data_IF_065021201171
#
_entry.id   IF_065021201171
#
_cell.length_a   1.000
_cell.length_b   1.000
_cell.length_c   1.000
_cell.angle_alpha   90.00
_cell.angle_beta   90.00
_cell.angle_gamma   90.00
#
_symmetry.space_group_name_H-M   'P 1'
#
loop_
_entity.id
_entity.type
_entity.pdbx_description
1 polymer ?
#
# COMPACT_ATOMS: atom_id res chain seq x y z
N UNK A 1 15.36 40.00 -15.81
CA UNK A 1 14.22 40.02 -15.11
C UNK A 1 13.77 38.57 -14.80
N UNK A 2 14.47 37.41 -13.69
CA UNK A 2 14.01 36.65 -13.97
C UNK A 2 12.78 36.19 -12.93
N UNK A 3 11.73 35.80 -13.45
CA UNK A 3 10.52 35.56 -12.48
C UNK A 3 10.18 34.27 -13.39
N UNK A 4 10.20 32.78 -12.34
CA UNK A 4 9.95 31.67 -12.61
C UNK A 4 10.25 30.57 -11.28
N UNK A 5 10.15 31.17 -10.61
CA UNK A 5 10.27 30.27 -9.50
C UNK A 5 9.31 29.02 -9.03
N UNK A 6 9.65 28.03 -9.38
CA UNK A 6 8.26 27.31 -9.40
C UNK A 6 8.07 27.10 -8.26
N UNK A 7 6.74 27.25 -8.10
CA UNK A 7 5.43 26.89 -6.46
C UNK A 7 6.36 25.44 -6.02
N UNK A 8 6.31 25.04 -4.78
CA UNK A 8 6.86 23.62 -4.36
C UNK A 8 6.75 23.79 -2.75
N UNK A 9 6.41 24.58 -2.02
CA UNK A 9 6.24 24.24 -0.48
C UNK A 9 5.05 23.88 -0.14
N UNK A 10 4.59 22.82 -0.57
CA UNK A 10 3.67 21.48 0.33
C UNK A 10 3.94 20.23 -0.26
N UNK A 11 4.62 19.11 0.72
CA UNK A 11 5.09 19.47 1.78
C UNK A 11 5.75 17.65 1.41
N UNK A 12 6.65 17.78 0.76
CA UNK A 12 7.28 16.28 1.32
C UNK A 12 8.60 16.60 0.57
N UNK A 13 9.64 16.18 1.38
CA UNK A 13 11.45 15.82 0.99
C UNK A 13 11.71 14.65 0.70
N UNK A 14 12.87 14.61 0.04
CA UNK A 14 14.01 13.40 0.11
C UNK A 14 14.39 12.87 1.19
N UNK A 15 14.32 11.53 1.61
CA UNK A 15 14.71 10.80 2.78
C UNK A 15 16.16 10.23 2.44
N UNK A 16 17.38 11.00 3.08
CA UNK A 16 18.88 10.34 2.81
C UNK A 16 18.71 8.31 3.36
N UNK A 17 19.77 8.00 3.50
CA UNK A 17 19.87 6.68 3.26
C UNK A 17 19.75 6.56 4.78
N UNK A 18 20.42 7.58 5.78
CA UNK A 18 19.86 7.32 7.15
C UNK A 18 18.59 7.56 7.83
N UNK A 19 17.46 8.68 7.22
CA UNK A 19 16.56 8.87 7.63
C UNK A 19 15.72 7.55 7.06
N UNK A 20 16.31 7.01 5.97
CA UNK A 20 15.46 6.19 5.45
C UNK A 20 15.40 4.43 6.42
N UNK A 21 16.84 4.31 7.01
CA UNK A 21 17.15 2.88 7.71
C UNK A 21 16.62 3.51 9.39
N UNK A 22 16.42 4.94 9.77
CA UNK A 22 15.53 5.13 10.67
C UNK A 22 13.77 4.66 10.48
N UNK A 23 13.18 5.04 9.45
CA UNK A 23 12.05 4.88 9.36
C UNK A 23 11.52 3.25 9.17
N UNK A 24 12.69 2.16 8.08
CA UNK A 24 12.47 1.36 8.62
C UNK A 24 13.08 0.26 9.81
N UNK A 25 13.30 0.94 10.67
CA UNK A 25 13.49 0.58 12.20
C UNK A 25 11.96 0.61 12.61
N UNK A 26 11.33 1.86 11.99
CA UNK A 26 9.68 2.34 12.97
C UNK A 26 8.80 1.70 12.52
N UNK A 27 9.15 1.02 10.98
CA UNK A 27 7.83 0.67 10.06
C UNK A 27 8.14 -0.62 9.76
N UNK A 28 6.72 -1.89 10.19
CA UNK A 28 7.48 -3.05 10.13
C UNK A 28 7.08 -3.62 8.60
N UNK A 29 6.29 -2.78 7.99
CA UNK A 29 5.68 -3.17 6.88
C UNK A 29 6.56 -2.61 5.40
N UNK A 30 7.06 -1.15 6.29
CA UNK A 30 8.01 -0.73 5.10
C UNK A 30 9.45 -1.97 5.25
N UNK A 31 9.24 -2.01 6.66
CA UNK A 31 11.27 -3.54 7.00
C UNK A 31 10.75 -4.38 6.02
N UNK A 32 9.85 -5.27 5.78
CA UNK A 32 9.03 -6.56 5.43
C UNK A 32 9.67 -6.16 3.54
N UNK A 33 9.03 -4.96 3.25
CA UNK A 33 9.15 -4.72 1.94
C UNK A 33 10.65 -4.73 1.60
N UNK A 34 11.27 -3.73 1.86
CA UNK A 34 12.70 -3.70 2.21
C UNK A 34 14.16 -4.41 1.88
N UNK A 35 13.45 -5.34 3.09
CA UNK A 35 14.25 -6.99 3.37
C UNK A 35 13.89 -7.97 1.99
N UNK A 36 12.57 -7.59 1.41
CA UNK A 36 12.17 -9.04 0.51
C UNK A 36 12.63 -8.25 -1.10
N UNK A 37 12.49 -6.79 -1.07
CA UNK A 37 12.70 -6.01 -2.47
C UNK A 37 14.00 -5.43 -2.78
N UNK A 38 15.04 -5.13 -1.98
CA UNK A 38 16.02 -4.69 -2.03
C UNK A 38 15.71 -3.58 -1.18
N UNK A 39 17.22 -2.48 -1.63
CA UNK A 39 16.85 -1.04 -0.97
C UNK A 39 16.39 0.19 -2.21
N UNK A 40 15.56 0.58 -2.41
CA UNK A 40 14.87 1.18 -3.79
C UNK A 40 15.64 2.86 -3.76
N UNK A 41 15.72 3.41 -4.98
CA UNK A 41 16.59 4.09 -5.57
C UNK A 41 16.38 5.90 -5.10
N UNK A 42 15.04 6.37 -4.67
CA UNK A 42 14.53 7.16 -4.20
C UNK A 42 13.65 6.93 -3.38
N UNK A 43 13.27 7.88 -2.03
CA UNK A 43 12.55 7.57 -0.85
C UNK A 43 12.22 9.04 -0.46
N UNK A 44 10.57 9.28 -0.64
CA UNK A 44 10.04 10.70 -0.18
C UNK A 44 9.26 10.66 0.82
N UNK A 45 9.33 11.58 2.14
CA UNK A 45 8.50 11.46 3.43
C UNK A 45 7.30 12.50 2.56
N UNK A 46 6.42 12.71 2.76
CA UNK A 46 4.90 12.72 2.48
C UNK A 46 4.25 13.51 3.79
N UNK A 47 3.85 14.66 4.02
CA UNK A 47 3.17 15.29 5.31
C UNK A 47 1.91 14.96 5.17
N UNK A 48 1.04 13.68 5.56
CA UNK A 48 -0.28 13.72 6.01
C UNK A 48 -0.78 14.63 6.73
N UNK A 49 -1.51 16.13 6.47
CA UNK A 49 -2.30 16.81 7.69
C UNK A 49 -3.45 17.41 6.50
N UNK A 50 -4.19 17.47 7.64
CA UNK A 50 -5.31 18.52 8.15
C UNK A 50 -6.75 17.37 7.39
N UNK A 51 -6.92 16.32 8.11
CA UNK A 51 -8.23 15.64 7.90
C UNK A 51 -8.33 14.46 9.60
N UNK A 52 -9.03 14.83 10.50
CA UNK A 52 -9.29 14.43 11.40
C UNK A 52 -9.53 12.85 11.62
N UNK A 53 -9.51 12.10 12.06
CA UNK A 53 -8.71 11.47 12.82
C UNK A 53 -6.92 11.25 12.96
N UNK A 54 -6.24 11.80 11.78
CA UNK A 54 -5.24 11.45 11.03
C UNK A 54 -4.09 12.24 11.30
N UNK A 55 -3.07 12.34 12.11
CA UNK A 55 -1.82 12.47 11.94
C UNK A 55 -0.24 12.19 11.99
N UNK A 56 0.30 11.90 10.74
CA UNK A 56 1.88 11.24 10.54
C UNK A 56 2.12 11.95 9.32
N UNK A 57 2.64 10.81 8.65
CA UNK A 57 3.03 11.21 7.27
C UNK A 57 2.97 9.61 6.55
N UNK A 58 3.33 9.87 4.97
CA UNK A 58 3.68 8.91 3.78
C UNK A 58 5.03 8.66 3.70
N UNK A 59 5.34 7.70 3.27
CA UNK A 59 7.00 6.96 3.09
C UNK A 59 6.63 6.88 1.33
N UNK A 60 7.28 7.03 0.27
CA UNK A 60 6.90 6.74 -0.82
C UNK A 60 8.42 6.35 -1.67
N UNK A 61 8.50 5.02 -2.11
CA UNK A 61 9.53 4.18 -2.49
C UNK A 61 9.51 3.78 -4.07
N UNK A 62 10.36 4.76 -4.48
CA UNK A 62 10.58 4.45 -6.01
C UNK A 62 12.13 3.59 -6.31
N UNK A 63 11.44 2.68 -7.07
CA UNK A 63 12.64 1.59 -7.67
C UNK A 63 12.81 1.66 -9.32
N UNK A 64 13.48 2.65 -9.80
CA UNK A 64 13.68 3.18 -11.39
C UNK A 64 13.85 2.21 -12.03
N UNK A 65 14.70 0.86 -11.40
CA UNK A 65 14.85 0.15 -12.59
C UNK A 65 13.60 -0.94 -12.97
N UNK A 66 12.36 -1.00 -11.68
CA UNK A 66 11.55 -1.91 -11.71
C UNK A 66 10.06 -0.51 -12.24
N UNK A 67 10.70 0.22 -12.49
CA UNK A 67 9.60 1.20 -13.24
C UNK A 67 8.04 1.12 -11.87
N UNK A 68 8.50 0.85 -10.95
CA UNK A 68 7.70 0.87 -9.58
C UNK A 68 7.95 1.83 -8.72
N UNK A 69 6.74 2.67 -7.95
CA UNK A 69 6.30 3.33 -6.99
C UNK A 69 5.58 2.50 -5.94
N UNK A 70 5.83 2.53 -4.54
CA UNK A 70 5.21 1.91 -3.36
C UNK A 70 4.81 3.27 -2.38
N UNK A 71 3.97 3.72 -2.21
CA UNK A 71 3.47 4.40 -0.85
C UNK A 71 3.36 3.33 0.70
N UNK A 72 3.57 4.02 1.68
CA UNK A 72 3.32 3.63 3.33
C UNK A 72 2.99 4.60 3.92
N UNK A 73 1.71 4.42 4.57
CA UNK A 73 1.15 5.51 5.73
C UNK A 73 1.40 5.14 6.81
N UNK A 74 1.50 6.15 7.75
CA UNK A 74 1.43 6.29 8.98
C UNK A 74 0.24 6.90 9.79
N UNK A 75 0.13 6.25 10.42
CA UNK A 75 -1.38 7.28 11.18
C UNK A 75 -1.08 7.44 12.90
N UNK A 76 -0.72 8.61 13.31
CA UNK A 76 -0.16 8.04 15.00
C UNK A 76 -1.23 8.80 15.66
N UNK A 77 -2.18 8.10 15.74
CA UNK A 77 -3.71 8.69 17.45
C UNK A 77 -3.06 8.16 18.60
N UNK A 78 -2.75 9.32 19.14
CA UNK A 78 -2.71 9.57 20.97
C UNK A 78 -1.61 8.13 21.37
N UNK A 79 -0.90 8.20 20.93
CA UNK A 79 -0.21 6.52 21.67
C UNK A 79 0.46 5.16 21.35
N UNK A 80 -0.72 5.02 20.36
CA UNK A 80 0.09 3.48 19.62
C UNK A 80 -0.46 3.67 18.21
N UNK A 81 0.26 3.93 17.28
CA UNK A 81 0.22 4.03 15.43
C UNK A 81 0.62 2.69 15.45
N UNK A 82 -0.56 1.41 15.60
CA UNK A 82 -0.59 0.38 14.35
C UNK A 82 -0.44 0.76 13.16
N UNK A 83 0.34 0.66 12.20
CA UNK A 83 -0.28 1.05 10.79
C UNK A 83 -1.13 0.55 9.88
N UNK A 84 -1.67 1.05 9.39
CA UNK A 84 -2.87 0.88 8.60
C UNK A 84 -3.65 1.96 7.85
N UNK A 85 -2.49 2.11 6.96
CA UNK A 85 -3.29 2.16 4.82
C UNK A 85 -2.44 1.20 3.88
N UNK A 86 -3.05 0.18 3.60
CA UNK A 86 -2.69 -0.29 2.87
C UNK A 86 -1.77 0.56 1.40
N UNK A 87 -0.85 -0.47 1.79
CA UNK A 87 0.51 -0.21 -0.01
C UNK A 87 -0.26 -0.43 -1.16
N UNK A 88 -0.34 1.10 -1.83
CA UNK A 88 -0.66 1.60 -3.03
C UNK A 88 0.94 1.08 -3.73
N UNK A 89 0.89 0.56 -4.55
CA UNK A 89 1.35 0.19 -6.03
C UNK A 89 0.90 0.77 -6.88
N UNK A 90 2.15 1.73 -7.79
CA UNK A 90 1.64 1.95 -9.32
C UNK A 90 3.24 1.54 -10.09
N UNK A 91 2.58 1.55 -11.63
CA UNK A 91 3.97 1.82 -12.46
C UNK A 91 3.98 3.30 -12.55
N UNK A 92 5.30 3.27 -12.65
CA UNK A 92 5.87 4.85 -13.43
C UNK A 92 6.01 4.83 -14.67
N UNK A 93 5.51 5.95 -15.17
CA UNK A 93 6.13 6.64 -16.78
C UNK A 93 7.50 6.74 -16.94
N UNK A 94 7.85 6.70 -17.83
CA UNK A 94 9.70 7.02 -18.54
C UNK A 94 9.36 8.38 -18.17
N UNK A 95 8.32 9.45 -18.05
CA UNK A 95 8.70 10.79 -17.85
C UNK A 95 8.85 10.92 -16.32
N UNK A 96 7.98 10.34 -15.23
CA UNK A 96 8.21 10.58 -13.89
C UNK A 96 9.63 9.62 -13.84
N UNK A 97 9.87 8.69 -14.45
CA UNK A 97 11.30 8.01 -14.10
C UNK A 97 12.33 8.86 -14.41
N UNK A 98 12.30 9.73 -15.65
CA UNK A 98 13.37 10.37 -15.90
C UNK A 98 13.22 11.57 -15.05
N UNK A 99 12.26 12.34 -14.73
CA UNK A 99 12.76 13.27 -13.54
C UNK A 99 13.17 12.79 -12.25
N UNK A 100 13.22 11.56 -11.82
CA UNK A 100 13.52 11.15 -10.62
C UNK A 100 15.05 10.68 -10.50
N UNK A 101 15.68 10.44 -11.89
CA UNK A 101 16.85 9.80 -12.11
C UNK A 101 18.07 10.56 -11.65
N UNK A 102 17.68 12.01 -11.70
CA UNK A 102 18.53 12.95 -11.30
C UNK A 102 18.93 12.57 -9.52
N UNK A 103 18.38 12.06 -8.95
CA UNK A 103 18.26 11.91 -7.48
C UNK A 103 18.95 11.16 -7.08
N UNK A 104 19.21 9.99 -7.66
CA UNK A 104 20.32 8.81 -7.39
C UNK A 104 21.34 9.21 -7.21
N UNK A 105 21.96 10.28 -7.44
CA UNK A 105 23.35 10.42 -8.28
C UNK A 105 24.06 10.84 -6.48
N UNK A 106 23.39 10.64 -5.23
CA UNK A 106 24.16 10.44 -4.21
C UNK A 106 24.44 8.99 -3.47
N UNK A 107 23.98 8.07 -3.89
CA UNK A 107 24.52 6.59 -3.16
C UNK A 107 25.54 6.29 -4.71
N UNK A 108 26.14 5.55 -3.45
CA UNK A 108 27.28 4.37 -3.63
C UNK A 108 26.61 3.19 -4.05
N UNK A 109 26.72 2.88 -5.51
CA UNK A 109 26.14 1.61 -6.17
C UNK A 109 26.81 0.83 -5.52
N UNK A 110 26.26 0.33 -4.08
CA UNK A 110 26.70 -1.16 -3.89
C UNK A 110 26.42 -2.38 -5.10
N UNK A 111 27.76 -3.04 -5.80
CA UNK A 111 27.61 -4.00 -6.68
C UNK A 111 26.22 -5.09 -6.51
N UNK A 112 25.45 -4.62 -7.52
CA UNK A 112 24.77 -6.27 -8.07
C UNK A 112 25.71 -7.36 -8.43
N UNK A 113 26.20 -7.98 -8.09
CA UNK A 113 27.05 -9.25 -8.05
C UNK A 113 26.28 -9.90 -9.18
N UNK A 114 26.79 -10.67 -10.29
CA UNK A 114 26.35 -11.15 -11.57
C UNK A 114 25.83 -12.56 -11.22
N UNK A 115 25.28 -12.72 -10.30
CA UNK A 115 25.29 -14.38 -9.84
C UNK A 115 23.32 -14.43 -9.47
N UNK A 116 23.00 -13.60 -10.03
CA UNK A 116 21.23 -14.37 -9.14
C UNK A 116 20.99 -14.79 -10.37
N UNK A 117 19.99 -16.16 -10.09
CA UNK A 117 19.56 -17.02 -11.32
C UNK A 117 18.37 -16.50 -12.00
N UNK A 118 17.97 -17.32 -13.24
CA UNK A 118 16.81 -16.40 -13.46
C UNK A 118 15.52 -16.75 -12.82
N UNK A 119 14.83 -15.53 -13.21
CA UNK A 119 12.89 -14.97 -13.14
C UNK A 119 12.09 -16.71 -13.64
N UNK A 120 11.32 -16.76 -12.53
CA UNK A 120 10.29 -17.95 -13.29
C UNK A 120 9.23 -17.37 -13.93
N UNK A 121 8.56 -17.97 -15.52
CA UNK A 121 7.65 -17.22 -16.16
C UNK A 121 6.54 -17.11 -15.47
N UNK A 122 6.08 -15.54 -16.09
CA UNK A 122 4.75 -15.16 -15.64
C UNK A 122 3.87 -16.16 -17.45
N UNK A 123 2.71 -16.60 -16.45
CA UNK A 123 1.74 -17.00 -18.06
C UNK A 123 1.44 -16.19 -18.13
N UNK A 124 1.26 -16.08 -19.91
CA UNK A 124 0.35 -15.33 -20.19
C UNK A 124 -0.79 -15.93 -20.57
N UNK A 125 -2.15 -14.86 -20.73
CA UNK A 125 -3.17 -15.46 -20.96
C UNK A 125 -4.15 -13.83 -21.90
N UNK A 126 -4.56 -14.13 -22.64
CA UNK A 126 -4.60 -12.96 -23.29
C UNK A 126 -6.48 -13.65 -23.43
N UNK A 127 -7.29 -13.01 -23.13
CA UNK A 127 -8.94 -13.05 -23.34
C UNK A 127 -9.90 -11.43 -23.55
N UNK A 128 -10.24 -11.66 -24.50
CA UNK A 128 -11.03 -10.72 -25.44
C UNK A 128 -12.04 -10.00 -24.89
N UNK A 129 -12.59 -9.02 -24.18
CA UNK A 129 -14.04 -8.38 -24.29
C UNK A 129 -14.67 -8.64 -23.12
N UNK A 130 -15.92 -8.13 -23.00
CA UNK A 130 -15.97 -6.59 -23.78
C UNK A 130 -16.44 -5.33 -22.70
N UNK A 131 -16.48 -4.18 -23.50
CA UNK A 131 -17.21 -3.05 -22.89
C UNK A 131 -17.89 -3.28 -21.33
N UNK A 132 -17.80 -2.79 -20.50
CA UNK A 132 -19.13 -2.33 -19.33
C UNK A 132 -18.14 -0.45 -19.35
N UNK A 133 -19.90 -0.10 -19.72
CA UNK A 133 -19.91 1.53 -19.49
C UNK A 133 -19.23 2.09 -18.60
N UNK A 134 -18.26 2.87 -18.36
CA UNK A 134 -18.40 4.14 -17.77
C UNK A 134 -19.24 4.95 -16.82
N UNK A 135 -19.64 4.72 -15.73
CA UNK A 135 -20.10 5.55 -14.80
C UNK A 135 -19.56 6.83 -15.10
N UNK A 136 -20.72 8.09 -15.41
CA UNK A 136 -19.89 9.41 -15.65
C UNK A 136 -19.53 9.82 -14.14
N UNK A 137 -18.25 10.51 -14.80
CA UNK A 137 -17.72 11.41 -13.70
C UNK A 137 -18.40 11.75 -12.54
N UNK A 138 -18.51 11.57 -11.45
CA UNK A 138 -19.02 12.48 -10.18
C UNK A 138 -18.59 13.61 -10.43
N UNK A 139 -19.05 14.61 -10.44
CA UNK A 139 -18.89 15.88 -10.57
C UNK A 139 -18.56 16.62 -8.73
N UNK A 140 -18.13 17.22 -8.29
CA UNK A 140 -17.95 17.32 -6.67
C UNK A 140 -18.92 17.57 -5.99
N UNK A 141 -19.76 16.81 -5.69
CA UNK A 141 -21.19 17.04 -5.08
C UNK A 141 -20.96 18.12 -3.34
N UNK A 142 -21.10 19.08 -3.70
CA UNK A 142 -21.81 20.34 -2.72
C UNK A 142 -22.74 19.84 -1.85
N UNK A 143 -22.21 18.84 -1.20
CA UNK A 143 -22.91 18.64 -0.07
C UNK A 143 -22.55 19.29 0.85
N UNK A 144 -24.09 20.17 1.10
CA UNK A 144 -24.31 20.47 2.81
C UNK A 144 -23.61 20.33 3.89
N UNK A 145 -23.30 21.32 4.82
CA UNK A 145 -22.63 20.48 6.10
C UNK A 145 -23.71 19.41 7.11
N UNK A 146 -22.97 18.80 7.43
CA UNK A 146 -23.79 17.78 7.85
C UNK A 146 -24.60 18.07 9.04
N UNK A 147 -25.53 18.21 8.94
CA UNK A 147 -26.77 18.39 9.70
C UNK A 147 -26.77 17.42 10.73
N UNK A 148 -26.32 17.78 12.22
CA UNK A 148 -26.23 16.83 13.24
C UNK A 148 -24.92 17.24 14.22
N UNK A 149 -25.33 17.19 15.60
CA UNK A 149 -24.41 17.44 16.22
C UNK A 149 -23.43 16.67 16.77
N UNK A 150 -21.99 16.92 17.80
CA UNK A 150 -21.08 16.05 17.09
C UNK A 150 -21.81 14.48 17.76
N UNK A 151 -22.70 14.59 18.93
CA UNK A 151 -23.33 13.17 19.26
C UNK A 151 -24.05 12.94 18.33
N UNK A 152 -24.65 13.04 17.55
CA UNK A 152 -25.48 12.05 16.37
C UNK A 152 -24.36 12.00 15.39
N UNK A 153 -23.28 12.26 15.07
CA UNK A 153 -22.49 11.90 14.14
C UNK A 153 -21.59 11.02 15.09
N UNK A 154 -21.27 10.40 16.14
CA UNK A 154 -20.76 9.79 17.02
C UNK A 154 -21.22 8.37 17.33
N UNK A 155 -23.23 8.56 17.19
CA UNK A 155 -24.08 7.04 17.47
C UNK A 155 -23.96 7.02 15.70
N UNK A 156 -23.80 7.81 14.42
CA UNK A 156 -23.64 6.89 13.18
C UNK A 156 -22.06 6.28 13.46
N UNK A 157 -21.78 6.66 13.79
CA UNK A 157 -19.95 6.14 13.85
C UNK A 157 -19.98 4.88 14.32
N UNK A 158 -20.68 4.70 16.09
CA UNK A 158 -20.90 3.72 16.38
C UNK A 158 -21.39 2.70 15.63
N UNK A 159 -22.55 2.98 15.22
CA UNK A 159 -23.64 1.75 14.36
C UNK A 159 -22.90 1.69 13.21
N UNK A 160 -21.96 2.07 12.46
CA UNK A 160 -21.02 1.83 11.19
C UNK A 160 -20.13 0.59 11.76
N UNK A 161 -19.58 0.92 12.82
CA UNK A 161 -18.49 0.17 13.61
C UNK A 161 -19.17 -1.49 13.96
N UNK A 162 -20.32 -1.14 15.00
CA UNK A 162 -21.32 -2.25 14.82
C UNK A 162 -21.18 -2.96 13.83
N UNK A 163 -21.88 -2.52 12.78
CA UNK A 163 -22.52 -3.45 11.44
C UNK A 163 -20.98 -3.91 10.40
N UNK A 164 -19.98 -3.39 10.94
CA UNK A 164 -18.21 -4.02 10.47
C UNK A 164 -18.04 -5.13 11.38
N UNK A 165 -18.36 -4.55 12.80
CA UNK A 165 -18.02 -6.17 13.41
C UNK A 165 -18.75 -7.68 13.31
N UNK A 166 -19.90 -7.38 12.95
CA UNK A 166 -20.85 -8.23 12.70
C UNK A 166 -20.47 -9.01 11.33
N UNK A 167 -20.02 -8.28 10.52
CA UNK A 167 -19.45 -9.01 9.48
C UNK A 167 -18.19 -9.40 9.26
N UNK A 168 -17.49 -9.33 10.13
CA UNK A 168 -15.81 -9.96 10.35
C UNK A 168 -16.77 -11.16 11.46
N UNK A 169 -17.59 -11.36 12.10
CA UNK A 169 -17.85 -12.74 12.43
C UNK A 169 -18.20 -13.27 11.45
N UNK A 170 -19.33 -12.64 10.75
CA UNK A 170 -19.64 -14.01 9.40
C UNK A 170 -18.58 -14.29 8.57
N UNK A 171 -17.41 -13.19 8.46
CA UNK A 171 -16.07 -13.54 7.56
C UNK A 171 -15.41 -14.54 8.01
N UNK A 172 -15.21 -14.84 9.96
CA UNK A 172 -14.63 -15.93 10.59
C UNK A 172 -15.26 -17.05 10.33
N UNK A 173 -16.46 -17.01 10.65
CA UNK A 173 -17.60 -18.30 10.42
C UNK A 173 -17.00 -19.08 9.09
N UNK A 174 -17.22 -18.68 7.72
CA UNK A 174 -17.14 -18.38 6.84
C UNK A 174 -15.94 -19.42 6.61
N UNK A 175 -14.72 -18.59 7.29
CA UNK A 175 -13.01 -19.36 7.27
C UNK A 175 -13.26 -20.45 7.91
N UNK A 176 -13.74 -20.53 9.01
CA UNK A 176 -13.54 -21.98 9.36
C UNK A 176 -14.63 -23.11 8.99
N UNK A 177 -15.95 -22.76 8.43
CA UNK A 177 -16.12 -24.00 7.75
C UNK A 177 -15.20 -24.88 6.45
N UNK A 178 -14.33 -23.32 5.43
CA UNK A 178 -13.73 -23.78 4.79
C UNK A 178 -12.58 -24.37 4.92
N UNK A 179 -12.35 -24.01 6.06
CA UNK A 179 -10.50 -24.81 6.60
C UNK A 179 -11.27 -26.02 6.65
N UNK A 180 -12.10 -26.19 7.66
CA UNK A 180 -13.19 -27.50 7.77
C UNK A 180 -13.20 -28.70 6.51
N UNK A 181 -13.70 -27.67 5.53
CA UNK A 181 -13.82 -28.60 4.30
C UNK A 181 -12.53 -28.89 3.92
N UNK A 182 -11.58 -27.93 3.78
CA UNK A 182 -9.77 -28.72 2.89
C UNK A 182 -9.47 -29.61 4.00
N UNK A 183 -9.71 -29.57 5.41
CA UNK A 183 -9.27 -30.82 6.34
C UNK A 183 -9.91 -32.52 5.75
N UNK A 184 -11.20 -31.88 5.49
CA UNK A 184 -11.80 -32.93 5.35
C UNK A 184 -11.36 -33.82 3.94
N UNK A 185 -11.17 -32.98 2.78
CA UNK A 185 -10.71 -33.25 1.97
C UNK A 185 -9.22 -33.92 1.80
N UNK A 186 -8.28 -33.32 2.63
CA UNK A 186 -6.61 -33.88 2.71
C UNK A 186 -6.64 -35.29 3.65
N UNK A 187 -7.82 -35.46 4.51
CA UNK A 187 -7.66 -36.77 5.19
C UNK A 187 -8.62 -37.88 4.15
N UNK A 188 -9.53 -37.34 3.16
CA UNK A 188 -9.79 -38.48 2.46
C UNK A 188 -8.79 -38.44 1.14
N UNK A 189 -7.81 -37.84 0.72
CA UNK A 189 -6.77 -38.09 -0.06
C UNK A 189 -5.64 -39.05 0.93
N UNK A 190 -5.84 -38.49 1.98
CA UNK A 190 -4.24 -39.17 3.33
C UNK A 190 -5.08 -40.71 2.81
N UNK A 191 -6.16 -41.48 3.09
CA UNK A 191 -6.67 -42.14 3.17
C UNK A 191 -7.17 -43.01 1.83
N UNK A 192 -7.29 -42.32 0.62
CA UNK A 192 -7.27 -43.61 -0.89
C UNK A 192 -5.31 -43.37 -0.80
N UNK A 193 -4.62 -42.77 -0.79
CA UNK A 193 -3.31 -43.23 -0.96
C UNK A 193 -2.89 -44.30 -0.14
N UNK A 194 -3.29 -44.47 1.00
CA UNK A 194 -2.94 -45.53 2.22
C UNK A 194 -3.69 -47.23 1.71
N UNK A 195 -4.88 -46.41 0.87
CA UNK A 195 -5.44 -47.82 0.73
C UNK A 195 -5.18 -48.51 -0.81
N UNK A 196 -3.96 -47.67 -1.49
CA UNK A 196 -3.60 -47.82 -2.89
C UNK A 196 -2.57 -48.68 -2.83
N UNK A 197 -1.69 -48.75 -1.21
CA UNK A 197 -0.53 -49.55 -1.08
C UNK A 197 -0.40 -51.12 -0.52
#
# INVERSE_FOLDING_TARGET
>A
MSTGALAGMKGGHELSDEELRTEIGQNRALAAYVARNGMPDVAEWHFLADRPPWDDHEVTLYYLDARTKISFARASILGRPEIQLVRYQGTLSDEEAAALAPRTGGRPTGTRSADDPPDPPVLGSAGMGPAVDEPPLAQPDQSDPPVGGPAERAEAAAGRAEAAADRLEAAADSAEEAAGRAEAVTARLVSAHSASR
#
